data_IF_859754815461
#
_entry.id   IF_859754815461
#
_cell.length_a   1.000
_cell.length_b   1.000
_cell.length_c   1.000
_cell.angle_alpha   90.00
_cell.angle_beta   90.00
_cell.angle_gamma   90.00
#
_symmetry.space_group_name_H-M   'P 1'
#
loop_
_entity.id
_entity.type
_entity.pdbx_description
1 polymer ?
#
# COMPACT_ATOMS: atom_id res chain seq x y z
N UNK A 1 21.26 -14.35 -26.95
CA UNK A 1 21.74 -13.24 -26.76
C UNK A 1 21.02 -11.96 -26.98
N UNK A 2 20.16 -11.51 -25.41
CA UNK A 2 19.36 -10.10 -25.97
C UNK A 2 20.12 -9.31 -26.38
N UNK A 3 19.96 -8.25 -27.52
CA UNK A 3 20.70 -7.28 -28.09
C UNK A 3 20.30 -6.32 -27.00
N UNK A 4 21.12 -5.85 -26.33
CA UNK A 4 21.10 -4.56 -25.19
C UNK A 4 20.08 -4.07 -25.84
N UNK A 5 19.08 -3.84 -25.27
CA UNK A 5 17.69 -3.30 -25.92
C UNK A 5 18.06 -1.60 -25.70
N UNK A 6 18.14 -1.20 -26.93
CA UNK A 6 18.74 0.44 -26.72
C UNK A 6 18.00 1.58 -26.38
N UNK A 7 18.95 2.25 -25.78
CA UNK A 7 18.04 3.49 -25.01
C UNK A 7 17.29 4.50 -25.91
N UNK A 8 16.99 4.05 -27.57
CA UNK A 8 16.08 4.73 -28.28
C UNK A 8 14.97 3.86 -28.39
N UNK A 9 15.06 2.37 -28.32
CA UNK A 9 13.83 1.14 -28.21
C UNK A 9 13.13 1.53 -26.50
N UNK A 10 13.56 1.77 -25.62
CA UNK A 10 13.31 2.18 -23.98
C UNK A 10 12.71 3.54 -24.53
N UNK A 11 13.31 4.79 -24.82
CA UNK A 11 12.65 5.57 -25.26
C UNK A 11 11.27 5.72 -25.77
N UNK A 12 10.93 5.10 -27.38
CA UNK A 12 10.04 4.74 -27.73
C UNK A 12 9.00 3.75 -26.74
N UNK A 13 9.07 3.15 -26.17
CA UNK A 13 8.14 2.09 -25.26
C UNK A 13 7.96 3.36 -24.30
N UNK A 14 8.72 4.43 -23.40
CA UNK A 14 8.35 4.87 -22.78
C UNK A 14 7.42 6.12 -23.17
N UNK A 15 7.62 6.38 -24.50
CA UNK A 15 6.50 7.29 -25.47
C UNK A 15 5.17 6.90 -25.58
N UNK A 16 5.47 5.57 -26.18
CA UNK A 16 4.09 4.89 -26.50
C UNK A 16 3.08 4.58 -24.77
N UNK A 17 3.74 4.38 -23.92
CA UNK A 17 3.10 4.41 -22.48
C UNK A 17 2.53 5.51 -22.23
N UNK A 18 2.81 6.90 -22.69
CA UNK A 18 2.62 8.06 -22.35
C UNK A 18 1.48 8.26 -23.26
N UNK A 19 1.54 7.65 -24.62
CA UNK A 19 0.59 8.37 -25.17
C UNK A 19 -0.94 7.59 -25.33
N UNK A 20 -0.78 5.74 -24.53
CA UNK A 20 -1.56 5.01 -24.44
C UNK A 20 -2.42 5.03 -23.17
N UNK A 21 -2.12 5.68 -22.39
CA UNK A 21 -2.28 6.26 -20.79
C UNK A 21 -3.45 6.80 -20.41
N UNK A 22 -4.66 6.05 -20.18
CA UNK A 22 -5.68 6.96 -19.83
C UNK A 22 -5.22 8.00 -18.72
N UNK A 23 -4.59 8.14 -17.61
CA UNK A 23 -4.32 9.52 -16.76
C UNK A 23 -2.47 9.25 -16.57
N UNK A 24 -2.01 10.58 -16.03
CA UNK A 24 -0.63 10.36 -15.57
C UNK A 24 -0.49 9.87 -14.65
N UNK A 25 -1.14 9.28 -13.59
CA UNK A 25 -1.17 8.15 -12.69
C UNK A 25 -1.03 6.83 -12.89
N UNK A 26 -2.07 6.02 -14.23
CA UNK A 26 -1.43 5.35 -14.68
C UNK A 26 -0.34 4.93 -15.13
N UNK A 27 0.13 6.54 -16.68
CA UNK A 27 1.53 6.27 -16.89
C UNK A 27 2.27 6.00 -16.26
N UNK A 28 2.31 6.73 -14.53
CA UNK A 28 3.53 6.62 -13.93
C UNK A 28 3.70 5.22 -13.14
N UNK A 29 2.68 4.49 -13.19
CA UNK A 29 2.40 3.09 -12.81
C UNK A 29 3.19 2.11 -13.96
N UNK A 30 2.70 2.07 -14.79
CA UNK A 30 3.60 1.89 -15.78
C UNK A 30 4.76 1.63 -16.54
N UNK A 31 5.21 3.04 -16.00
CA UNK A 31 6.63 3.58 -16.37
C UNK A 31 7.56 2.87 -14.97
N UNK A 32 6.96 2.62 -13.89
CA UNK A 32 7.87 2.45 -12.81
C UNK A 32 7.66 1.17 -12.42
N UNK A 33 7.10 0.23 -13.10
CA UNK A 33 7.51 -1.15 -13.48
C UNK A 33 8.09 -1.41 -14.39
N UNK A 34 8.34 -0.90 -15.69
CA UNK A 34 8.97 -0.72 -16.57
C UNK A 34 10.51 -0.80 -16.18
N UNK A 35 10.75 0.30 -15.39
CA UNK A 35 11.74 0.29 -14.80
C UNK A 35 11.88 -0.36 -14.02
N UNK A 36 11.73 -1.12 -12.92
CA UNK A 36 11.61 -2.03 -12.10
C UNK A 36 12.27 -3.51 -12.84
N UNK A 37 11.43 -3.95 -14.08
CA UNK A 37 11.60 -4.99 -14.68
C UNK A 37 13.10 -4.50 -15.36
N UNK A 38 13.37 -3.49 -15.93
CA UNK A 38 14.46 -2.87 -16.77
C UNK A 38 15.96 -3.05 -15.46
N UNK A 39 15.93 -2.63 -14.46
CA UNK A 39 16.70 -3.04 -13.06
C UNK A 39 17.06 -4.51 -12.61
N UNK A 40 15.92 -5.24 -12.91
CA UNK A 40 16.32 -6.91 -12.45
C UNK A 40 16.85 -7.52 -14.14
N UNK A 41 17.13 -7.06 -15.11
CA UNK A 41 17.42 -7.26 -16.47
C UNK A 41 19.40 -6.40 -16.59
N UNK A 42 19.49 -6.16 -15.04
CA UNK A 42 20.88 -5.26 -15.47
C UNK A 42 21.17 -4.16 -15.99
N UNK A 43 19.76 -3.69 -16.52
CA UNK A 43 19.89 -2.57 -18.02
C UNK A 43 20.67 -1.07 -16.91
N UNK A 44 21.63 -0.41 -17.72
CA UNK A 44 22.90 0.35 -17.14
C UNK A 44 21.90 1.90 -16.62
N UNK A 45 22.54 2.69 -15.97
CA UNK A 45 21.57 3.83 -15.21
C UNK A 45 21.06 4.74 -16.17
N UNK A 46 22.09 4.83 -17.23
CA UNK A 46 21.51 5.58 -17.91
C UNK A 46 20.27 5.43 -19.48
N UNK A 47 19.83 3.94 -19.34
CA UNK A 47 18.58 3.70 -20.08
C UNK A 47 17.57 3.91 -18.72
N UNK A 48 17.80 3.88 -17.63
CA UNK A 48 16.57 3.58 -16.13
C UNK A 48 16.07 5.79 -16.24
N UNK A 49 17.41 6.16 -16.12
CA UNK A 49 16.95 7.84 -15.89
C UNK A 49 16.29 8.24 -17.61
N UNK A 50 16.24 7.55 -18.40
CA UNK A 50 15.64 7.97 -19.57
C UNK A 50 14.27 7.94 -19.92
N UNK A 51 13.78 6.91 -19.01
CA UNK A 51 12.32 6.78 -18.37
C UNK A 51 12.07 7.19 -17.66
N UNK A 52 12.68 8.30 -17.07
CA UNK A 52 11.80 9.21 -15.87
C UNK A 52 11.81 10.76 -16.88
N UNK A 53 10.35 10.74 -16.81
CA UNK A 53 10.04 11.61 -17.69
C UNK A 53 8.90 13.05 -16.29
N UNK A 54 9.65 14.12 -16.10
CA UNK A 54 9.52 15.14 -14.82
C UNK A 54 8.05 15.84 -15.24
N UNK A 55 7.55 15.71 -16.32
CA UNK A 55 6.64 16.48 -16.56
C UNK A 55 4.96 15.51 -16.28
N UNK A 56 5.40 14.34 -16.35
CA UNK A 56 4.18 13.39 -15.71
C UNK A 56 4.50 12.81 -14.80
N UNK A 57 5.19 13.05 -13.81
CA UNK A 57 5.91 13.05 -12.08
C UNK A 57 4.77 14.34 -12.11
N UNK A 58 4.88 15.28 -12.36
CA UNK A 58 4.03 16.38 -12.04
C UNK A 58 2.97 16.68 -12.17
N UNK A 59 2.25 16.60 -13.05
CA UNK A 59 1.11 15.95 -13.36
C UNK A 59 0.24 14.90 -12.39
N UNK A 60 0.72 14.06 -12.34
CA UNK A 60 0.30 12.20 -11.70
C UNK A 60 0.50 13.11 -10.03
N UNK A 61 1.55 14.11 -9.27
CA UNK A 61 1.36 14.48 -7.76
C UNK A 61 0.46 15.63 -7.93
N UNK A 62 0.06 15.92 -8.85
CA UNK A 62 -0.95 17.32 -8.74
C UNK A 62 -2.47 16.34 -8.61
N UNK A 63 -2.77 15.60 -9.67
CA UNK A 63 -4.16 14.28 -9.48
C UNK A 63 -3.72 14.28 -8.49
N UNK A 64 -3.00 13.04 -7.37
CA UNK A 64 -3.13 12.43 -6.67
C UNK A 64 -3.26 13.30 -4.92
N UNK A 65 -2.48 14.48 -4.96
CA UNK A 65 -2.48 15.77 -3.89
C UNK A 65 -3.95 15.94 -4.27
N UNK A 66 -4.89 16.48 -5.50
CA UNK A 66 -6.20 16.88 -5.10
C UNK A 66 -7.19 15.88 -4.59
N UNK A 67 -6.64 14.38 -5.04
CA UNK A 67 -7.55 13.38 -4.75
C UNK A 67 -7.51 13.17 -3.19
N UNK A 68 -6.38 13.53 -2.72
CA UNK A 68 -6.02 13.55 -0.83
C UNK A 68 -7.29 14.87 -0.46
N UNK A 69 -6.93 16.00 -1.09
CA UNK A 69 -7.91 17.22 -0.51
C UNK A 69 -9.15 16.70 -0.30
N UNK A 70 -9.69 15.91 -1.57
CA UNK A 70 -11.21 15.66 -1.63
C UNK A 70 -11.52 14.88 -0.47
N UNK A 71 -10.58 13.57 -0.12
CA UNK A 71 -10.90 12.14 0.31
C UNK A 71 -11.14 13.38 2.25
N UNK A 72 -10.21 14.16 2.42
CA UNK A 72 -10.04 15.14 3.82
C UNK A 72 -11.66 15.81 3.57
N UNK A 73 -11.86 16.33 2.36
CA UNK A 73 -13.23 16.90 2.83
C UNK A 73 -14.05 16.12 3.09
N UNK A 74 -14.54 14.85 2.67
CA UNK A 74 -15.67 14.02 2.47
C UNK A 74 -15.66 12.94 3.47
N UNK A 75 -14.78 13.22 4.56
CA UNK A 75 -14.87 12.91 5.59
C UNK A 75 -14.70 11.16 5.61
N UNK A 76 -14.06 10.27 6.82
CA UNK A 76 -14.32 9.00 6.68
C UNK A 76 -15.71 8.59 7.10
N UNK A 77 -16.16 8.10 6.00
CA UNK A 77 -17.47 7.29 5.86
C UNK A 77 -17.30 5.57 6.13
N UNK A 78 -17.25 5.46 7.27
CA UNK A 78 -16.89 4.09 8.21
C UNK A 78 -18.45 3.56 7.87
N UNK A 79 -18.37 2.37 7.24
CA UNK A 79 -19.75 1.29 6.81
C UNK A 79 -19.97 1.01 8.41
N UNK A 80 -21.34 0.64 8.40
CA UNK A 80 -21.60 0.34 9.82
C UNK A 80 -21.35 -0.96 10.61
N UNK A 81 -20.47 -1.80 9.81
CA UNK A 81 -19.67 -3.12 10.60
C UNK A 81 -18.25 -2.42 11.34
N UNK A 82 -18.25 -1.28 11.26
CA UNK A 82 -16.94 -0.81 11.21
C UNK A 82 -17.38 0.33 12.80
N UNK A 83 -18.58 0.36 12.96
CA UNK A 83 -19.02 1.13 14.24
C UNK A 83 -18.29 0.30 15.40
N UNK A 84 -18.21 1.70 16.72
CA UNK A 84 -17.94 1.20 17.76
C UNK A 84 -18.43 -0.21 18.12
N UNK A 85 -19.86 -0.03 18.20
CA UNK A 85 -21.02 -1.25 18.97
C UNK A 85 -20.37 -2.27 18.38
N UNK A 86 -20.41 -2.18 16.40
CA UNK A 86 -20.32 -3.84 15.82
C UNK A 86 -18.76 -4.33 16.38
N UNK A 87 -17.55 -3.51 16.44
CA UNK A 87 -16.51 -3.54 16.90
C UNK A 87 -16.63 -4.36 17.85
N UNK A 88 -17.02 -3.81 19.12
CA UNK A 88 -16.66 -4.41 20.59
C UNK A 88 -17.88 -5.77 20.60
N UNK A 89 -19.08 -6.23 19.80
CA UNK A 89 -19.33 -6.71 19.61
C UNK A 89 -18.38 -8.12 19.19
N UNK A 90 -18.25 -7.77 18.01
CA UNK A 90 -17.43 -8.91 17.38
C UNK A 90 -16.14 -9.09 18.36
N UNK A 91 -15.27 -8.22 19.08
CA UNK A 91 -14.29 -8.63 20.09
C UNK A 91 -14.80 -9.25 21.08
N UNK A 92 -16.07 -9.39 21.56
CA UNK A 92 -16.63 -9.91 22.92
C UNK A 92 -16.99 -11.35 22.30
N UNK A 93 -17.12 -12.07 21.09
CA UNK A 93 -16.94 -13.27 20.47
C UNK A 93 -15.71 -13.95 20.18
N UNK A 94 -14.55 -13.19 20.06
CA UNK A 94 -12.93 -13.75 20.07
C UNK A 94 -12.26 -14.59 21.72
N UNK A 95 -12.72 -15.82 21.64
CA UNK A 95 -11.94 -16.49 23.31
C UNK A 95 -10.54 -15.76 23.10
N UNK A 96 -10.38 -14.99 24.05
CA UNK A 96 -8.86 -14.64 24.40
C UNK A 96 -7.77 -15.96 25.04
N UNK A 97 -8.42 -16.72 25.31
CA UNK A 97 -7.91 -17.77 26.72
C UNK A 97 -7.31 -18.82 25.18
N UNK A 98 -7.69 -18.78 23.90
CA UNK A 98 -7.54 -19.69 23.21
C UNK A 98 -6.64 -19.05 21.65
N UNK A 99 -5.72 -20.03 21.45
CA UNK A 99 -5.19 -19.24 20.06
C UNK A 99 -6.12 -19.02 19.02
N UNK A 100 -5.97 -17.43 18.44
CA UNK A 100 -6.61 -17.19 17.56
C UNK A 100 -6.66 -17.64 15.89
N UNK A 101 -7.83 -17.75 15.49
CA UNK A 101 -7.80 -18.37 14.06
C UNK A 101 -7.19 -16.96 13.17
N UNK A 102 -6.47 -17.16 12.26
CA UNK A 102 -5.97 -16.25 11.08
C UNK A 102 -6.53 -15.39 10.67
N UNK A 103 -7.90 -15.76 11.01
CA UNK A 103 -9.69 -14.90 10.23
C UNK A 103 -9.76 -14.08 11.95
N UNK A 104 -9.29 -14.60 12.47
CA UNK A 104 -9.50 -13.77 13.81
C UNK A 104 -8.50 -12.51 13.87
N UNK A 105 -7.49 -12.85 13.72
CA UNK A 105 -6.42 -12.35 13.64
C UNK A 105 -6.59 -11.21 12.15
N UNK A 106 -6.82 -11.20 11.55
CA UNK A 106 -7.47 -10.53 10.38
C UNK A 106 -8.19 -9.37 10.71
N UNK A 107 -9.20 -10.32 11.21
CA UNK A 107 -10.00 -9.07 11.43
C UNK A 107 -9.63 -8.12 12.73
N UNK A 108 -8.97 -8.49 13.60
CA UNK A 108 -8.56 -7.96 15.00
C UNK A 108 -7.21 -6.45 14.06
N UNK A 109 -6.36 -7.16 13.05
CA UNK A 109 -5.83 -6.13 12.40
C UNK A 109 -6.96 -5.13 11.73
N UNK A 110 -7.59 -5.73 11.05
CA UNK A 110 -8.61 -4.29 10.20
C UNK A 110 -9.05 -3.74 11.14
N UNK A 111 -9.41 -4.38 12.36
CA UNK A 111 -10.67 -3.38 13.44
C UNK A 111 -9.99 -2.54 13.91
N UNK A 112 -8.46 -2.53 14.11
CA UNK A 112 -7.62 -2.14 15.35
C UNK A 112 -6.88 -0.89 14.15
N UNK A 113 -7.11 -1.02 12.80
CA UNK A 113 -6.42 -0.27 12.08
C UNK A 113 -4.88 -0.06 12.11
N UNK A 114 -4.06 -1.58 12.63
CA UNK A 114 -2.78 -1.66 12.69
C UNK A 114 -1.95 -1.73 11.13
N UNK A 115 -1.04 -1.50 11.29
CA UNK A 115 -0.54 -1.30 9.95
C UNK A 115 0.19 -2.66 10.14
N UNK A 116 0.13 -3.29 9.13
CA UNK A 116 0.58 -4.67 8.71
C UNK A 116 2.37 -4.68 9.27
N UNK A 117 3.53 -3.56 9.03
CA UNK A 117 4.51 -3.62 9.90
C UNK A 117 4.47 -3.59 11.04
N UNK A 118 3.88 -3.00 11.75
CA UNK A 118 3.88 -2.51 13.21
C UNK A 118 3.07 -4.64 13.86
N UNK A 119 2.92 -5.69 13.16
CA UNK A 119 2.56 -6.81 13.62
C UNK A 119 4.20 -7.55 13.72
N UNK A 120 4.61 -7.55 13.22
CA UNK A 120 6.29 -8.09 13.06
C UNK A 120 6.68 -8.66 13.77
N UNK A 121 6.25 -7.23 14.89
CA UNK A 121 6.96 -7.10 16.74
C UNK A 121 5.99 -7.70 17.75
N UNK A 122 5.07 -7.91 17.07
CA UNK A 122 3.57 -7.98 18.18
C UNK A 122 3.65 -9.83 18.81
N UNK A 123 4.31 -9.48 19.42
CA UNK A 123 4.24 -10.82 20.48
C UNK A 123 2.91 -10.18 22.10
N UNK A 124 2.31 -11.41 22.37
CA UNK A 124 1.40 -11.99 23.41
C UNK A 124 2.29 -12.32 24.46
N UNK A 125 2.52 -10.82 25.30
CA UNK A 125 3.39 -11.45 26.57
C UNK A 125 2.43 -11.65 27.53
N UNK A 126 2.81 -12.85 28.12
CA UNK A 126 1.67 -13.86 28.92
C UNK A 126 2.19 -13.19 30.00
N UNK A 127 1.78 -12.09 30.71
CA UNK A 127 1.54 -10.78 31.93
C UNK A 127 0.14 -11.52 32.76
N UNK A 128 0.33 -12.29 33.66
CA UNK A 128 -0.78 -12.84 34.33
C UNK A 128 -0.69 -11.72 35.23
N UNK A 129 -2.27 -11.76 34.77
CA UNK A 129 -3.23 -10.37 36.05
C UNK A 129 -3.15 -11.38 37.10
N UNK A 130 -2.13 -10.77 38.33
CA UNK A 130 -2.15 -11.00 39.79
C UNK A 130 -2.71 -10.46 40.11
N UNK A 131 -4.00 -10.89 40.73
CA UNK A 131 -4.71 -10.35 41.78
C UNK A 131 -4.62 -8.86 42.23
N UNK A 132 -6.14 -8.21 42.16
CA UNK A 132 -6.36 -7.18 43.17
C UNK A 132 -6.66 -7.75 44.62
N UNK A 133 -5.75 -7.31 45.46
CA UNK A 133 -6.06 -7.61 46.64
C UNK A 133 -6.81 -6.85 47.26
N UNK A 134 -8.09 -7.25 47.75
CA UNK A 134 -8.78 -6.00 48.74
C UNK A 134 -8.56 -6.26 49.92
N UNK A 135 -7.58 -4.99 50.39
CA UNK A 135 -8.10 -4.06 51.42
C UNK A 135 -8.60 -2.81 51.76
#
# INVERSE_FOLDING_TARGET
>A
MWDSLGEKEVKAIARAIVETSPNPVACISSLSKLRMELQKLNASEAIIKAIKIPEINTLSNKIQKKKSLLCENEGIHYPDHFSLESVKERLNLYYVHKTPTMQALANVMIMLCIRLLEIKDLHISNRSVTEYSKN
#
